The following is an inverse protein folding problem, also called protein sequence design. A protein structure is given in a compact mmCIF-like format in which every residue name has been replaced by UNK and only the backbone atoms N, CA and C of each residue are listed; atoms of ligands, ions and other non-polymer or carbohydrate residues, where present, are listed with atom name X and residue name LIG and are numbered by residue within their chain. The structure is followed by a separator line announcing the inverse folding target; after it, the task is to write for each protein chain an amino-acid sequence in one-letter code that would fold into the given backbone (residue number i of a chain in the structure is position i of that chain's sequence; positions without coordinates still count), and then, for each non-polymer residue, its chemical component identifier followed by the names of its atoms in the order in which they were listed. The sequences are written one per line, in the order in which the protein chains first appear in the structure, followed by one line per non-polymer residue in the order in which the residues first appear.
data_IF_712677507564
#
_entry.id   IF_712677507564
#
_cell.length_a   1.000
_cell.length_b   1.000
_cell.length_c   1.000
_cell.angle_alpha   90.00
_cell.angle_beta   90.00
_cell.angle_gamma   90.00
#
_symmetry.space_group_name_H-M   'P 1'
#
loop_
_entity.id
_entity.type
_entity.pdbx_description
1 polymer ?
#
# COMPACT_ATOMS: atom_id res chain seq x y z
N UNK A 1 17.63 2.59 -30.56
CA UNK A 1 16.43 2.48 -30.08
C UNK A 1 15.86 2.09 -28.86
N UNK A 2 16.74 2.77 -27.49
CA UNK A 2 16.11 2.95 -26.06
C UNK A 2 15.86 4.29 -25.59
N UNK A 3 16.31 5.43 -26.94
CA UNK A 3 16.11 6.88 -26.62
C UNK A 3 14.79 7.17 -27.41
N UNK A 4 14.16 6.47 -28.26
CA UNK A 4 12.48 6.49 -28.84
C UNK A 4 11.27 6.00 -27.76
N UNK A 5 11.76 5.58 -26.38
CA UNK A 5 10.98 4.71 -25.29
C UNK A 5 10.94 5.89 -24.80
N UNK A 6 12.20 6.55 -23.90
CA UNK A 6 12.24 7.78 -23.13
C UNK A 6 11.45 9.00 -24.43
N UNK A 7 11.25 9.06 -25.15
CA UNK A 7 10.62 10.33 -26.00
C UNK A 7 9.62 9.96 -25.73
N UNK A 8 8.92 8.76 -26.27
CA UNK A 8 7.11 8.25 -26.28
C UNK A 8 6.51 8.16 -24.80
N UNK A 9 7.84 7.78 -23.70
CA UNK A 9 6.87 8.00 -22.53
C UNK A 9 6.80 9.51 -21.99
N UNK A 10 8.03 10.77 -22.32
CA UNK A 10 7.87 11.90 -22.04
C UNK A 10 6.45 12.53 -23.27
N UNK A 11 6.56 12.23 -24.21
CA UNK A 11 5.15 12.80 -24.95
C UNK A 11 3.92 12.34 -24.38
N UNK A 12 3.69 11.17 -24.17
CA UNK A 12 2.73 10.68 -23.10
C UNK A 12 2.35 11.47 -22.20
N UNK A 13 3.24 11.31 -21.36
CA UNK A 13 3.22 12.25 -19.79
C UNK A 13 2.66 13.65 -20.10
N UNK A 14 3.31 14.48 -21.42
CA UNK A 14 2.85 15.73 -21.62
C UNK A 14 1.31 15.77 -22.43
N UNK A 15 0.94 14.77 -23.06
CA UNK A 15 -0.47 14.88 -23.40
C UNK A 15 -1.30 14.67 -22.85
N UNK A 16 -0.96 13.55 -21.35
CA UNK A 16 -1.95 13.31 -20.15
C UNK A 16 -1.61 14.91 -19.09
N UNK A 17 -0.22 15.63 -19.02
CA UNK A 17 -0.67 16.77 -18.27
C UNK A 17 -1.61 17.88 -19.07
N UNK A 18 -1.78 18.40 -20.00
CA UNK A 18 -2.52 18.83 -21.41
C UNK A 18 -3.82 18.46 -20.83
N UNK A 19 -4.28 17.44 -20.55
CA UNK A 19 -5.41 16.55 -20.54
C UNK A 19 -5.95 16.80 -18.82
N UNK A 20 -4.86 17.30 -18.12
CA UNK A 20 -5.04 17.21 -16.60
C UNK A 20 -5.73 15.74 -16.15
N UNK A 21 -4.83 14.99 -16.23
CA UNK A 21 -4.75 12.96 -16.38
C UNK A 21 -3.43 12.91 -15.28
N UNK A 22 -2.58 13.75 -14.77
CA UNK A 22 -1.71 13.75 -13.93
C UNK A 22 -2.36 13.05 -12.72
N UNK A 23 -1.24 12.47 -11.91
CA UNK A 23 -2.50 11.97 -10.39
C UNK A 23 -0.90 12.13 -9.56
N UNK A 24 -1.52 12.63 -8.50
CA UNK A 24 -0.14 13.00 -7.14
C UNK A 24 -0.96 12.74 -6.19
N UNK A 25 0.28 11.53 -5.88
CA UNK A 25 0.10 10.72 -4.65
C UNK A 25 -0.33 11.98 -3.48
N UNK A 26 -0.71 11.73 -2.27
CA UNK A 26 -1.16 12.32 -1.16
C UNK A 26 -0.61 11.49 -0.14
N UNK A 27 0.03 11.96 0.77
CA UNK A 27 0.47 11.24 1.94
C UNK A 27 -0.28 11.46 3.06
N UNK A 28 -0.96 10.44 3.65
CA UNK A 28 -1.64 10.17 5.15
C UNK A 28 -0.77 10.13 6.16
N UNK A 29 -0.82 11.57 7.40
CA UNK A 29 0.40 11.68 8.11
C UNK A 29 -0.45 10.85 9.58
N UNK A 30 -1.43 10.63 9.64
CA UNK A 30 -1.77 9.86 10.58
C UNK A 30 -3.11 9.13 10.17
N UNK A 31 -3.85 8.34 11.04
CA UNK A 31 -5.22 7.46 10.60
C UNK A 31 -5.08 6.85 11.76
N UNK A 32 -6.48 6.78 11.91
CA UNK A 32 -7.43 6.46 12.97
C UNK A 32 -9.27 5.97 12.46
N UNK A 33 -9.75 5.00 11.74
CA UNK A 33 -9.91 4.18 11.19
C UNK A 33 -11.65 5.25 11.35
N UNK A 34 -12.48 5.77 11.08
CA UNK A 34 -12.41 6.32 9.93
C UNK A 34 -11.60 7.33 9.31
N UNK A 35 -11.42 7.88 10.23
CA UNK A 35 -10.41 9.10 10.29
C UNK A 35 -9.07 9.31 9.75
N UNK A 36 -8.51 10.74 9.10
CA UNK A 36 -6.97 10.64 8.43
C UNK A 36 -6.41 11.57 8.47
N UNK A 37 -5.45 11.78 8.56
CA UNK A 37 -4.91 13.08 8.97
C UNK A 37 -3.83 13.07 7.25
N UNK A 38 -4.78 14.79 6.76
CA UNK A 38 -4.25 14.63 5.39
C UNK A 38 -3.77 16.34 5.25
N UNK A 39 -2.24 17.06 5.21
CA UNK A 39 -2.09 18.17 4.92
C UNK A 39 -2.55 18.97 6.17
N UNK A 40 -1.91 18.42 7.57
CA UNK A 40 -2.27 18.77 9.09
C UNK A 40 -3.93 18.70 9.04
N UNK A 41 -4.97 18.05 8.09
CA UNK A 41 -6.07 18.31 8.60
C UNK A 41 -6.28 16.87 8.76
N UNK A 42 -7.21 16.77 9.82
CA UNK A 42 -8.60 15.67 10.28
C UNK A 42 -9.34 15.78 9.45
N UNK A 43 -9.68 14.81 8.62
CA UNK A 43 -11.09 14.06 7.35
C UNK A 43 -11.90 13.08 7.50
N UNK A 44 -12.74 12.73 7.86
CA UNK A 44 -13.19 11.82 7.40
C UNK A 44 -13.45 10.78 6.47
N UNK A 45 -12.65 9.70 5.94
CA UNK A 45 -12.29 9.04 5.20
C UNK A 45 -13.62 7.76 4.24
N UNK A 46 -13.53 8.77 3.27
CA UNK A 46 -14.57 7.90 2.42
C UNK A 46 -13.84 7.44 1.25
N UNK A 47 -12.46 7.17 1.05
CA UNK A 47 -11.98 6.56 0.12
C UNK A 47 -10.55 5.50 0.66
N UNK A 48 -10.82 5.07 1.65
CA UNK A 48 -10.81 3.92 2.38
C UNK A 48 -11.14 2.24 1.57
N UNK A 49 -10.66 1.42 1.54
CA UNK A 49 -10.95 0.02 1.83
C UNK A 49 -11.41 -0.52 2.57
N UNK A 50 -11.28 -0.08 3.89
CA UNK A 50 -10.86 -0.61 5.46
C UNK A 50 -12.53 -0.92 5.80
N UNK A 51 -13.50 -1.70 5.61
CA UNK A 51 -14.99 -1.74 5.12
C UNK A 51 -15.36 -2.43 6.50
N UNK A 52 -14.40 -3.29 7.18
CA UNK A 52 -14.76 -3.95 8.38
C UNK A 52 -13.71 -2.69 9.86
N UNK A 53 -12.94 -1.76 9.40
CA UNK A 53 -11.95 -1.17 10.50
C UNK A 53 -11.06 -2.36 11.08
N UNK A 54 -10.97 -3.42 10.17
CA UNK A 54 -9.87 -5.00 10.91
C UNK A 54 -8.39 -3.98 10.56
N UNK A 55 -8.44 -3.02 9.53
CA UNK A 55 -6.43 -2.39 9.37
C UNK A 55 -5.99 -2.26 10.43
N UNK A 56 -6.13 -1.89 11.33
CA UNK A 56 -6.04 -1.25 12.79
C UNK A 56 -6.39 -2.26 13.97
N UNK A 57 -6.88 -3.39 13.82
CA UNK A 57 -7.65 -3.55 14.89
C UNK A 57 -6.42 -4.55 15.62
N UNK A 58 -6.83 -4.47 17.36
CA UNK A 58 -5.73 -4.75 17.83
C UNK A 58 -5.13 -6.13 18.10
N UNK A 59 -6.20 -7.22 17.53
CA UNK A 59 -6.19 -8.59 17.57
C UNK A 59 -5.10 -9.05 16.48
N UNK A 60 -5.69 -8.12 15.36
CA UNK A 60 -4.52 -7.89 14.59
C UNK A 60 -3.20 -7.84 13.89
N UNK A 61 -2.76 -6.87 14.27
CA UNK A 61 -2.17 -6.37 15.35
C UNK A 61 -1.18 -7.40 15.98
N UNK A 62 -1.38 -7.70 16.99
CA UNK A 62 -0.85 -8.43 18.10
C UNK A 62 -0.45 -9.75 17.14
N UNK A 63 -1.57 -10.89 16.27
CA UNK A 63 -0.91 -11.85 15.86
C UNK A 63 0.15 -11.59 14.61
N UNK A 64 -0.36 -10.45 14.13
CA UNK A 64 1.24 -10.05 12.93
C UNK A 64 2.30 -9.52 13.92
N UNK A 65 2.58 -9.18 15.21
CA UNK A 65 3.75 -9.29 16.21
C UNK A 65 4.37 -10.86 16.36
N UNK A 66 3.17 -11.34 16.82
CA UNK A 66 3.35 -12.90 17.59
C UNK A 66 3.99 -13.45 16.26
N UNK A 67 3.40 -12.99 15.20
CA UNK A 67 3.95 -14.40 13.89
C UNK A 67 5.10 -13.77 13.32
N UNK A 68 5.81 -12.36 13.17
CA UNK A 68 6.96 -11.93 13.03
C UNK A 68 7.87 -12.22 14.02
N UNK A 69 8.08 -12.67 15.24
CA UNK A 69 8.69 -12.51 16.31
C UNK A 69 9.15 -14.46 16.53
N UNK A 70 8.08 -15.03 15.40
CA UNK A 70 8.03 -16.80 15.45
C UNK A 70 8.49 -17.28 14.31
N UNK A 71 8.78 -16.88 13.51
CA UNK A 71 8.68 -16.62 11.74
C UNK A 71 9.41 -16.57 11.16
N UNK A 72 9.65 -14.92 11.63
CA UNK A 72 10.51 -14.19 10.99
C UNK A 72 9.41 -13.01 9.70
N UNK A 73 10.12 -12.19 9.25
CA UNK A 73 9.00 -11.36 8.58
C UNK A 73 9.33 -12.07 6.88
N UNK A 74 10.21 -12.33 6.43
CA UNK A 74 10.13 -13.24 5.16
C UNK A 74 9.93 -14.97 4.98
N UNK A 75 9.40 -15.12 4.15
CA UNK A 75 9.21 -16.99 3.97
C UNK A 75 11.10 -17.68 3.40
N UNK A 76 11.64 -16.25 2.63
CA UNK A 76 13.08 -16.55 2.27
C UNK A 76 12.63 -18.46 0.79
N UNK A 77 11.90 -18.58 0.60
CA UNK A 77 11.31 -19.36 -0.43
C UNK A 77 9.75 -19.34 -0.93
N UNK A 78 9.84 -19.83 -2.18
CA UNK A 78 8.32 -20.26 -2.79
C UNK A 78 7.57 -21.04 -1.90
N UNK A 79 6.23 -20.94 -1.99
CA UNK A 79 5.50 -22.22 -0.91
C UNK A 79 6.49 -23.68 -1.23
N UNK A 80 5.93 -24.02 -2.52
CA UNK A 80 6.64 -25.45 -2.44
C UNK A 80 7.96 -25.68 -2.73
N UNK A 81 9.02 -24.97 -2.28
CA UNK A 81 10.31 -24.87 -2.07
C UNK A 81 10.90 -24.61 -0.96
N UNK A 82 9.58 -24.97 0.26
CA UNK A 82 9.94 -24.80 1.72
C UNK A 82 9.51 -23.46 2.39
N UNK A 83 9.02 -22.37 1.47
CA UNK A 83 8.43 -21.09 2.00
C UNK A 83 7.08 -21.74 2.81
N UNK A 84 6.40 -22.35 2.86
CA UNK A 84 5.01 -22.89 3.38
C UNK A 84 4.96 -22.60 4.89
N UNK A 85 4.34 -22.16 5.95
CA UNK A 85 4.45 -22.09 7.24
C UNK A 85 3.02 -22.46 7.55
N UNK A 86 2.89 -23.24 8.86
CA UNK A 86 1.85 -23.43 9.63
C UNK A 86 0.35 -22.53 9.63
N UNK A 87 0.76 -21.12 9.84
CA UNK A 87 0.12 -19.92 9.49
C UNK A 87 -0.62 -19.69 8.09
N UNK A 88 -0.37 -20.45 6.97
CA UNK A 88 -0.67 -20.32 5.78
C UNK A 88 -1.45 -21.65 5.15
N UNK A 89 -1.34 -22.80 6.61
CA UNK A 89 -1.67 -24.21 6.17
C UNK A 89 -3.30 -24.06 5.63
#
# INVERSE_FOLDING_TARGET
MRADLIERAAARQRERAEAALLRRLRTVQDSAAPWIVLDGRRLLSFASNDYLGLAAHPRVREALCAAAARWGVGATAAHLLGGHRAPHA
#
